data_IF_700676247614
#
_entry.id   IF_700676247614
#
_cell.length_a   1.000
_cell.length_b   1.000
_cell.length_c   1.000
_cell.angle_alpha   90.00
_cell.angle_beta   90.00
_cell.angle_gamma   90.00
#
_symmetry.space_group_name_H-M   'P 1'
#
loop_
_entity.id
_entity.type
_entity.pdbx_description
1 polymer ?
#
# COMPACT_ATOMS: atom_id res chain seq x y z
N UNK A 1 -4.42 -9.92 35.93
CA UNK A 1 -5.29 -9.63 34.94
C UNK A 1 -6.21 -10.91 34.99
N UNK A 2 -7.68 -10.55 34.80
CA UNK A 2 -8.59 -11.57 34.93
C UNK A 2 -8.39 -12.40 33.76
N UNK A 3 -8.37 -13.95 33.56
CA UNK A 3 -8.33 -15.35 32.15
C UNK A 3 -8.87 -14.59 31.23
N UNK A 4 -10.07 -14.34 31.21
CA UNK A 4 -10.80 -13.66 30.30
C UNK A 4 -10.01 -12.65 29.94
N UNK A 5 -9.48 -11.52 30.22
CA UNK A 5 -9.03 -10.56 30.21
C UNK A 5 -8.15 -10.68 29.00
N UNK A 6 -6.96 -11.52 29.48
CA UNK A 6 -5.79 -12.33 28.92
C UNK A 6 -6.05 -12.98 27.15
N UNK A 7 -7.23 -13.46 27.35
CA UNK A 7 -7.67 -14.52 26.16
C UNK A 7 -8.37 -13.46 25.12
N UNK A 8 -8.83 -12.18 25.70
CA UNK A 8 -8.97 -11.22 24.66
C UNK A 8 -8.14 -10.17 24.13
N UNK A 9 -6.88 -10.17 25.03
CA UNK A 9 -6.08 -9.44 24.65
C UNK A 9 -5.14 -10.23 23.55
N UNK A 10 -4.90 -11.75 23.76
CA UNK A 10 -4.29 -12.56 23.20
C UNK A 10 -4.98 -12.54 21.19
N UNK A 11 -6.37 -12.62 21.86
CA UNK A 11 -7.24 -13.15 20.08
C UNK A 11 -6.95 -11.66 19.41
N UNK A 12 -7.16 -10.11 20.25
CA UNK A 12 -6.84 -9.51 19.57
C UNK A 12 -5.21 -8.98 18.59
N UNK A 13 -4.48 -9.37 19.48
CA UNK A 13 -3.31 -9.60 18.95
C UNK A 13 -2.83 -10.40 17.65
N UNK A 14 -3.65 -11.54 17.82
CA UNK A 14 -3.66 -12.83 16.55
C UNK A 14 -4.51 -11.96 15.11
N UNK A 15 -5.65 -10.71 15.68
CA UNK A 15 -6.72 -10.42 14.70
C UNK A 15 -5.51 -9.36 13.88
N UNK A 16 -5.12 -8.25 14.66
CA UNK A 16 -3.68 -7.22 14.00
C UNK A 16 -2.46 -7.87 13.56
N UNK A 17 -1.98 -8.73 13.89
CA UNK A 17 -1.15 -9.67 13.03
C UNK A 17 -1.16 -9.79 11.63
N UNK A 18 -2.94 -10.42 11.69
CA UNK A 18 -3.07 -10.99 10.34
C UNK A 18 -3.45 -9.64 9.18
N UNK A 19 -4.06 -8.96 10.05
CA UNK A 19 -4.09 -7.96 9.12
C UNK A 19 -2.79 -7.05 8.77
N UNK A 20 -2.07 -7.06 9.85
CA UNK A 20 -0.38 -7.00 9.09
C UNK A 20 0.10 -7.69 7.83
N UNK A 21 0.13 -8.80 8.04
CA UNK A 21 0.49 -9.49 7.21
C UNK A 21 -0.10 -9.77 5.56
N UNK A 22 -0.89 -10.22 5.82
CA UNK A 22 -2.26 -10.29 4.57
C UNK A 22 -2.77 -8.74 3.82
N UNK A 23 -2.06 -7.79 2.97
CA UNK A 23 -2.51 -6.78 2.28
C UNK A 23 -3.91 -7.99 1.42
N UNK A 24 -4.52 -7.27 1.67
CA UNK A 24 -6.28 -7.57 1.50
C UNK A 24 -6.25 -7.12 -0.71
N UNK A 25 -5.53 -6.50 -0.81
CA UNK A 25 -5.31 -5.80 -2.05
C UNK A 25 -4.10 -6.73 -2.83
N UNK A 26 -4.82 -6.89 -3.84
CA UNK A 26 -3.19 -7.50 -5.39
C UNK A 26 -2.30 -6.06 -5.54
N UNK A 27 -1.26 -6.54 -5.86
CA UNK A 27 -0.48 -5.43 -6.02
C UNK A 27 -0.71 -4.90 -7.81
N UNK A 28 -1.44 -5.30 -8.69
CA UNK A 28 -1.87 -4.76 -10.11
C UNK A 28 -3.23 -3.76 -9.72
N UNK A 29 -3.81 -3.92 -8.95
CA UNK A 29 -5.37 -3.35 -8.20
C UNK A 29 -4.55 -1.76 -7.90
N UNK A 30 -3.39 -2.28 -6.83
CA UNK A 30 -2.55 -0.83 -5.74
C UNK A 30 -2.07 -0.57 -7.34
N UNK A 31 -1.26 -1.03 -8.21
CA UNK A 31 -0.84 -0.52 -9.74
C UNK A 31 -1.40 0.78 -10.33
N UNK A 32 -2.73 0.10 -10.70
CA UNK A 32 -3.41 0.42 -11.49
C UNK A 32 -4.06 2.32 -10.62
N UNK A 33 -4.40 2.09 -9.58
CA UNK A 33 -4.83 2.89 -8.82
C UNK A 33 -3.39 4.50 -8.70
N UNK A 34 -2.55 3.91 -8.60
CA UNK A 34 -1.32 5.21 -8.08
C UNK A 34 -1.45 5.11 -9.32
N UNK A 35 -1.16 4.77 -10.93
CA UNK A 35 -0.71 5.07 -11.74
C UNK A 35 -1.75 5.71 -12.54
N UNK A 36 -3.07 6.18 -12.23
CA UNK A 36 -4.09 7.25 -12.57
C UNK A 36 -4.06 8.21 -11.74
N UNK A 37 -3.35 8.21 -10.64
CA UNK A 37 -3.77 9.22 -9.81
C UNK A 37 -2.54 9.56 -9.30
N UNK A 38 -1.01 9.72 -9.86
CA UNK A 38 0.20 9.95 -9.73
C UNK A 38 0.94 9.66 -10.92
N UNK A 39 0.78 9.00 -11.89
CA UNK A 39 1.89 8.84 -13.05
C UNK A 39 2.28 10.26 -13.74
N UNK A 40 1.21 11.01 -14.23
CA UNK A 40 1.26 12.12 -13.90
C UNK A 40 2.21 13.03 -14.27
N UNK A 41 2.27 13.20 -12.13
CA UNK A 41 3.28 13.91 -11.73
C UNK A 41 4.35 13.75 -10.92
N UNK A 42 4.68 12.47 -11.01
CA UNK A 42 5.45 11.52 -9.85
C UNK A 42 6.72 11.11 -11.07
N UNK A 43 6.98 11.89 -12.58
CA UNK A 43 7.66 11.23 -13.28
C UNK A 43 8.34 10.10 -13.84
N UNK A 44 6.75 9.12 -13.31
CA UNK A 44 6.32 7.74 -14.25
C UNK A 44 6.31 8.11 -15.86
N UNK A 45 5.38 9.14 -16.37
CA UNK A 45 5.01 8.93 -17.45
C UNK A 45 5.90 10.55 -18.12
N UNK A 46 5.83 10.53 -19.32
CA UNK A 46 7.20 11.48 -19.76
C UNK A 46 5.75 12.40 -20.51
N UNK A 47 6.00 13.53 -19.35
CA UNK A 47 4.55 14.52 -20.07
C UNK A 47 4.32 15.34 -21.46
N UNK A 48 5.50 14.77 -22.53
CA UNK A 48 5.57 15.54 -23.44
C UNK A 48 5.44 14.21 -24.63
N UNK A 49 5.83 13.26 -24.68
CA UNK A 49 6.04 11.82 -24.92
C UNK A 49 4.44 10.91 -24.72
N UNK A 50 3.93 10.73 -23.58
CA UNK A 50 3.32 9.73 -23.09
C UNK A 50 4.15 8.57 -22.81
N UNK A 51 4.96 8.41 -22.80
CA UNK A 51 5.77 6.96 -22.38
C UNK A 51 6.26 6.92 -21.03
N UNK A 52 5.98 5.50 -20.55
CA UNK A 52 6.41 5.05 -19.05
C UNK A 52 7.84 5.31 -19.57
N UNK A 53 8.20 6.23 -18.37
CA UNK A 53 9.63 6.19 -17.98
C UNK A 53 10.13 5.14 -16.92
N UNK A 54 9.83 5.21 -16.18
CA UNK A 54 9.75 4.25 -15.27
C UNK A 54 8.74 3.44 -14.61
N UNK A 55 8.78 2.12 -14.13
CA UNK A 55 7.55 1.57 -13.56
C UNK A 55 7.28 1.83 -11.80
N UNK A 56 6.25 1.05 -11.41
CA UNK A 56 6.04 1.29 -9.98
C UNK A 56 6.86 0.08 -9.20
N UNK A 57 7.17 0.16 -7.91
CA UNK A 57 7.76 -1.17 -7.40
C UNK A 57 7.31 -1.26 -6.26
N UNK A 58 6.36 -2.00 -5.65
CA UNK A 58 5.14 -2.03 -5.27
C UNK A 58 5.46 -3.21 -3.74
N UNK A 59 5.90 -2.67 -2.82
CA UNK A 59 6.37 -3.61 -1.42
C UNK A 59 5.88 -3.23 -0.43
N UNK A 60 5.44 -4.47 0.34
CA UNK A 60 4.75 -5.01 1.69
C UNK A 60 5.21 -4.10 3.02
N UNK A 61 3.95 -3.27 3.60
CA UNK A 61 4.30 -2.43 4.87
C UNK A 61 3.10 -2.93 5.66
N UNK A 62 3.29 -2.95 6.89
CA UNK A 62 2.16 -3.22 7.95
C UNK A 62 1.20 -2.41 8.16
N UNK A 63 -0.12 -3.03 7.47
CA UNK A 63 -0.95 -2.51 7.42
C UNK A 63 -1.37 -1.68 6.12
N UNK A 64 -0.28 -1.92 5.16
CA UNK A 64 -0.35 -0.78 4.10
C UNK A 64 0.43 -1.28 2.74
N UNK A 65 0.43 -0.59 2.06
CA UNK A 65 1.17 -1.02 0.81
C UNK A 65 2.34 -0.08 -0.18
N UNK A 66 3.54 -0.07 -0.21
CA UNK A 66 4.43 1.09 -0.10
C UNK A 66 5.00 1.26 -2.06
N UNK A 67 4.67 2.05 -2.65
CA UNK A 67 4.65 2.18 -4.04
C UNK A 67 5.59 3.06 -4.14
N UNK A 68 6.53 2.76 -4.65
CA UNK A 68 7.79 3.57 -4.96
C UNK A 68 8.13 3.94 -6.62
N UNK A 69 8.04 5.05 -6.58
CA UNK A 69 8.01 5.78 -8.23
C UNK A 69 9.37 6.41 -8.64
N UNK A 70 9.86 6.72 -9.90
CA UNK A 70 11.11 7.51 -9.87
C UNK A 70 11.05 8.84 -8.75
N UNK A 71 10.20 9.60 -8.78
CA UNK A 71 10.34 10.86 -8.10
C UNK A 71 9.75 10.86 -6.82
N UNK A 72 8.86 9.88 -6.21
CA UNK A 72 7.92 9.83 -5.19
C UNK A 72 8.00 8.39 -4.47
N UNK A 73 7.43 8.54 -3.56
CA UNK A 73 6.75 7.30 -2.49
C UNK A 73 5.64 6.95 -2.05
N UNK A 74 4.39 6.29 -2.37
CA UNK A 74 3.22 6.32 -1.96
C UNK A 74 2.87 5.28 -0.62
N UNK A 75 1.99 5.64 0.23
CA UNK A 75 1.51 4.73 0.84
C UNK A 75 0.03 4.36 0.93
N UNK A 76 -0.42 3.38 0.31
CA UNK A 76 -1.64 2.89 -0.22
C UNK A 76 -2.08 2.15 1.02
N UNK A 77 -3.17 2.66 2.21
CA UNK A 77 -3.69 2.12 2.90
C UNK A 77 -4.87 0.73 3.01
N UNK A 78 -5.03 0.07 3.83
CA UNK A 78 -6.08 -0.90 4.21
C UNK A 78 -7.47 -0.99 3.24
N UNK A 79 -7.45 0.89 2.80
CA UNK A 79 -8.74 1.13 2.07
C UNK A 79 -8.41 1.71 0.60
N UNK A 80 -7.14 1.24 0.34
CA UNK A 80 -7.03 0.99 -1.20
C UNK A 80 -6.50 3.24 -1.32
N UNK A 81 -6.62 4.02 -0.31
CA UNK A 81 -6.13 5.56 -0.40
C UNK A 81 -5.22 5.68 -1.04
N UNK A 82 -4.84 5.95 -1.61
CA UNK A 82 -3.17 6.70 -1.61
C UNK A 82 -2.55 7.83 -1.09
N UNK A 83 -2.09 7.92 -0.15
CA UNK A 83 -0.85 9.12 0.44
C UNK A 83 0.45 9.10 0.40
N UNK A 84 0.83 10.61 0.44
CA UNK A 84 2.19 11.09 -0.14
C UNK A 84 2.94 11.20 0.78
#
# INVERSE_FOLDING_TARGET
MKKNTKLILILSLVVLLLFAWAPWMDDQAIYDRVFQEKAGIDGTIDKQTGKLICDYSIMWFPFEKYVASCEGGYFVTFWGKVLL
#
